data_IF_346590201179
#
_entry.id   IF_346590201179
#
_cell.length_a   1.000
_cell.length_b   1.000
_cell.length_c   1.000
_cell.angle_alpha   90.00
_cell.angle_beta   90.00
_cell.angle_gamma   90.00
#
_symmetry.space_group_name_H-M   'P 1'
#
loop_
_entity.id
_entity.type
_entity.pdbx_description
1 polymer ?
#
# COMPACT_ATOMS: atom_id res chain seq x y z
N UNK A 1 13.03 -0.82 -5.74
CA UNK A 1 11.32 -0.91 -5.54
C UNK A 1 10.56 -1.93 -6.85
N UNK A 2 10.52 -1.41 -8.12
CA UNK A 2 10.16 -1.89 -9.00
C UNK A 2 10.46 -3.44 -9.49
N UNK A 3 11.96 -3.57 -9.31
CA UNK A 3 12.27 -4.94 -9.69
C UNK A 3 12.31 -6.78 -8.67
N UNK A 4 11.82 -6.01 -7.42
CA UNK A 4 10.70 -7.29 -6.74
C UNK A 4 9.55 -7.41 -7.55
N UNK A 5 8.42 -6.66 -7.84
CA UNK A 5 7.32 -6.72 -8.70
C UNK A 5 7.15 -7.44 -9.61
N UNK A 6 8.50 -6.98 -10.47
CA UNK A 6 8.82 -7.75 -11.80
C UNK A 6 9.33 -9.22 -11.52
N UNK A 7 10.09 -9.68 -10.42
CA UNK A 7 10.11 -11.33 -9.82
C UNK A 7 9.22 -11.62 -9.19
N UNK A 8 7.73 -10.88 -8.67
CA UNK A 8 6.84 -11.45 -8.24
C UNK A 8 6.01 -11.76 -9.79
N UNK A 9 6.10 -10.56 -10.52
CA UNK A 9 4.92 -11.00 -11.81
C UNK A 9 5.98 -12.08 -12.61
N UNK A 10 6.90 -12.28 -12.61
CA UNK A 10 7.80 -13.60 -13.36
C UNK A 10 7.44 -14.87 -12.43
N UNK A 11 7.02 -14.93 -11.35
CA UNK A 11 6.79 -15.80 -10.26
C UNK A 11 5.53 -16.60 -10.74
N UNK A 12 4.70 -15.58 -10.80
CA UNK A 12 2.91 -15.92 -11.07
C UNK A 12 2.70 -16.61 -12.18
N UNK A 13 3.80 -15.62 -13.49
CA UNK A 13 3.74 -16.44 -14.64
C UNK A 13 3.86 -17.94 -15.00
N UNK A 14 5.48 -18.15 -14.17
CA UNK A 14 5.89 -19.39 -14.39
C UNK A 14 5.00 -20.65 -13.32
N UNK A 15 4.51 -20.25 -12.20
CA UNK A 15 3.59 -21.11 -11.12
C UNK A 15 2.31 -21.35 -12.74
N UNK A 16 1.83 -20.07 -13.33
CA UNK A 16 0.73 -20.63 -14.11
C UNK A 16 1.19 -21.61 -15.47
N UNK A 17 2.08 -21.41 -15.53
CA UNK A 17 2.67 -22.43 -16.63
C UNK A 17 3.20 -23.88 -16.45
N UNK A 18 2.89 -24.08 -15.29
CA UNK A 18 3.54 -25.17 -14.29
C UNK A 18 4.71 -25.06 -14.43
N UNK A 19 6.02 -24.49 -14.05
CA UNK A 19 6.93 -24.37 -14.15
C UNK A 19 7.25 -25.15 -12.68
N UNK A 20 8.63 -26.01 -12.83
CA UNK A 20 9.29 -26.52 -11.24
C UNK A 20 9.29 -25.49 -10.33
N UNK A 21 8.11 -24.97 -9.75
CA UNK A 21 8.98 -24.33 -8.66
C UNK A 21 8.05 -24.63 -7.45
N UNK A 22 8.52 -24.13 -6.28
CA UNK A 22 8.32 -24.72 -5.11
C UNK A 22 6.60 -24.29 -4.90
N UNK A 23 6.06 -24.60 -4.10
CA UNK A 23 4.48 -24.26 -3.81
C UNK A 23 4.66 -23.07 -3.06
N UNK A 24 3.72 -22.17 -3.58
CA UNK A 24 3.48 -20.66 -2.83
C UNK A 24 4.46 -19.49 -3.19
N UNK A 25 5.57 -20.16 -4.05
CA UNK A 25 6.30 -18.97 -4.97
C UNK A 25 5.72 -17.59 -4.81
N UNK A 26 4.65 -17.39 -5.42
CA UNK A 26 4.27 -16.36 -6.13
C UNK A 26 3.66 -15.40 -4.71
N UNK A 27 3.55 -16.49 -3.18
CA UNK A 27 3.48 -15.13 -1.82
C UNK A 27 4.56 -14.93 -1.68
N UNK A 28 5.52 -15.79 -1.72
CA UNK A 28 7.13 -15.39 -1.51
C UNK A 28 7.67 -13.95 -1.05
N UNK A 29 7.31 -14.25 -3.03
CA UNK A 29 8.20 -13.03 -3.77
C UNK A 29 7.04 -11.87 -3.82
N UNK A 30 6.14 -12.06 -3.61
CA UNK A 30 5.08 -10.81 -3.30
C UNK A 30 5.33 -10.47 -1.68
N UNK A 31 5.27 -11.21 -0.90
CA UNK A 31 6.13 -10.50 0.74
C UNK A 31 7.42 -9.61 0.11
N UNK A 32 8.18 -10.32 -0.50
CA UNK A 32 9.71 -9.85 -0.55
C UNK A 32 9.28 -8.28 -1.30
N UNK A 33 8.37 -8.10 -2.10
CA UNK A 33 7.59 -7.00 -2.99
C UNK A 33 7.53 -5.87 -2.11
N UNK A 34 6.44 -5.99 -1.11
CA UNK A 34 6.02 -4.67 -0.21
C UNK A 34 7.07 -4.44 0.61
N UNK A 35 7.83 -5.87 1.29
CA UNK A 35 8.53 -5.52 2.27
C UNK A 35 10.00 -4.61 2.09
N UNK A 36 10.79 -5.11 0.57
CA UNK A 36 11.71 -4.35 -0.20
C UNK A 36 11.02 -2.91 -0.58
N UNK A 37 9.52 -2.60 -0.74
CA UNK A 37 9.14 -1.23 -0.95
C UNK A 37 8.94 -0.45 0.26
N UNK A 38 8.58 -1.40 1.60
CA UNK A 38 8.63 -0.53 2.41
C UNK A 38 9.54 -0.19 3.27
N UNK A 39 10.98 -0.99 3.01
CA UNK A 39 12.62 -0.64 3.45
C UNK A 39 12.69 0.86 2.71
N UNK A 40 12.16 0.95 1.30
CA UNK A 40 12.80 1.82 0.58
C UNK A 40 12.38 3.02 0.88
N UNK A 41 10.89 3.60 1.26
CA UNK A 41 10.37 4.77 1.42
C UNK A 41 10.94 5.06 2.84
N UNK A 42 11.14 3.72 4.42
CA UNK A 42 11.79 4.02 5.44
C UNK A 42 13.41 4.93 5.47
N UNK A 43 14.31 4.01 4.49
CA UNK A 43 15.54 4.90 3.68
C UNK A 43 15.35 5.91 3.33
N UNK A 44 14.41 6.76 2.67
CA UNK A 44 14.01 7.51 1.66
C UNK A 44 14.16 8.73 2.52
N UNK A 45 13.38 8.76 3.85
CA UNK A 45 13.50 10.29 4.69
C UNK A 45 14.46 11.14 5.10
N UNK A 46 15.50 10.53 5.07
CA UNK A 46 16.92 11.13 5.59
C UNK A 46 16.99 12.42 5.03
N UNK A 47 17.01 13.43 5.52
CA UNK A 47 17.39 14.81 5.43
C UNK A 47 16.05 15.67 4.97
N UNK A 48 14.99 14.84 4.79
CA UNK A 48 13.55 16.03 4.10
C UNK A 48 12.97 16.50 5.07
N UNK A 49 12.18 17.32 4.38
CA UNK A 49 11.45 18.23 5.40
C UNK A 49 10.23 17.48 5.89
N UNK A 50 9.93 18.27 6.97
CA UNK A 50 9.09 17.49 8.32
C UNK A 50 7.44 17.36 7.59
N UNK A 51 6.70 18.09 6.53
CA UNK A 51 5.89 17.65 5.70
C UNK A 51 5.73 16.43 5.13
N UNK A 52 7.40 16.43 4.46
CA UNK A 52 7.49 15.07 3.76
C UNK A 52 7.63 13.81 4.05
N UNK A 53 8.52 13.81 5.47
CA UNK A 53 8.31 12.90 6.66
C UNK A 53 7.26 12.52 6.78
N UNK A 54 6.29 13.23 7.38
CA UNK A 54 5.08 12.84 7.87
C UNK A 54 4.35 12.15 6.82
N UNK A 55 4.31 12.80 5.49
CA UNK A 55 3.11 12.26 4.24
C UNK A 55 3.97 11.01 4.26
N UNK A 56 5.07 10.61 3.76
CA UNK A 56 5.89 9.27 3.80
C UNK A 56 5.84 7.99 5.22
N UNK A 57 5.70 8.90 5.99
CA UNK A 57 5.53 7.48 7.30
C UNK A 57 4.03 7.32 7.34
N UNK A 58 3.02 8.15 6.97
CA UNK A 58 1.88 7.39 6.66
C UNK A 58 1.85 6.27 5.93
N UNK A 59 2.75 6.88 4.84
CA UNK A 59 2.69 5.28 3.66
C UNK A 59 3.48 4.27 3.69
N UNK A 60 4.42 4.35 4.66
CA UNK A 60 5.01 3.48 5.42
C UNK A 60 4.29 2.44 6.04
N UNK A 61 3.45 3.13 6.57
CA UNK A 61 2.19 2.50 7.74
C UNK A 61 1.32 1.53 6.44
N UNK A 62 1.05 2.22 5.97
CA UNK A 62 0.14 1.55 4.63
C UNK A 62 0.76 0.84 4.17
N UNK A 63 1.89 0.55 3.40
CA UNK A 63 3.03 -0.75 2.84
C UNK A 63 3.20 -1.57 4.06
N UNK A 64 3.43 -1.29 5.57
CA UNK A 64 3.69 -2.21 6.15
C UNK A 64 2.53 -3.04 6.51
N UNK A 65 1.36 -2.30 6.57
CA UNK A 65 -0.17 -3.23 6.74
C UNK A 65 -0.31 -4.13 5.69
N UNK A 66 0.45 -3.78 4.29
CA UNK A 66 -0.15 -4.75 3.13
C UNK A 66 0.79 -5.95 3.14
N UNK A 67 2.37 -5.74 3.58
CA UNK A 67 3.30 -6.90 3.48
C UNK A 67 2.71 -7.57 4.92
N UNK A 68 1.91 -7.08 6.23
CA UNK A 68 1.31 -7.90 6.91
C UNK A 68 0.55 -8.63 6.87
N UNK A 69 -0.42 -7.93 5.76
CA UNK A 69 -1.92 -8.91 4.82
C UNK A 69 -1.23 -9.79 4.27
N UNK A 70 -0.13 -9.80 3.55
CA UNK A 70 0.26 -11.15 2.82
C UNK A 70 0.59 -12.18 3.77
N UNK A 71 1.41 -11.54 4.70
CA UNK A 71 1.64 -13.01 5.41
C UNK A 71 0.60 -13.60 5.74
N UNK A 72 -0.61 -12.73 6.32
CA UNK A 72 -1.84 -13.44 6.68
C UNK A 72 -2.50 -14.44 5.70
N UNK A 73 -2.93 -13.41 4.83
CA UNK A 73 -3.59 -14.74 3.27
C UNK A 73 -2.66 -15.29 2.83
N UNK A 74 -1.36 -15.54 2.78
CA UNK A 74 -0.50 -17.00 2.92
C UNK A 74 -0.76 -17.98 3.72
N UNK A 75 -1.64 -17.31 5.24
CA UNK A 75 -1.29 -18.28 5.98
C UNK A 75 -2.70 -18.91 6.18
N UNK A 76 -3.15 -17.93 5.56
CA UNK A 76 -4.98 -18.32 6.22
C UNK A 76 -5.89 -18.39 4.87
N UNK A 77 -5.17 -19.07 4.31
CA UNK A 77 -5.35 -19.02 2.18
C UNK A 77 -7.15 -19.66 2.33
N UNK A 78 -8.28 -19.79 2.52
CA UNK A 78 -9.43 -19.85 3.05
C UNK A 78 -10.41 -19.26 3.43
N UNK A 79 -9.32 -18.11 4.47
CA UNK A 79 -10.29 -16.93 4.86
C UNK A 79 -10.00 -16.17 4.00
N UNK A 80 -12.07 -15.46 3.18
CA UNK A 80 -12.28 -14.40 2.58
C UNK A 80 -11.57 -13.16 3.24
N UNK A 81 -11.96 -13.19 4.89
CA UNK A 81 -10.99 -11.80 5.26
C UNK A 81 -9.74 -11.78 5.61
N UNK A 82 -8.57 -12.85 4.99
CA UNK A 82 -7.65 -13.01 4.97
C UNK A 82 -6.74 -12.45 3.43
N UNK A 83 -8.19 -12.74 2.72
CA UNK A 83 -7.61 -12.70 1.44
C UNK A 83 -7.98 -10.66 1.08
N UNK A 84 -9.19 -10.73 2.02
CA UNK A 84 -9.41 -8.88 1.76
C UNK A 84 -8.24 -8.36 1.93
N UNK A 85 -7.79 -8.05 2.68
CA UNK A 85 -6.71 -7.15 3.78
C UNK A 85 -5.71 -6.49 2.80
N UNK A 86 -5.01 -7.55 1.95
CA UNK A 86 -4.10 -7.15 0.85
C UNK A 86 -4.53 -5.84 -0.14
N UNK A 87 -5.70 -6.33 -0.61
CA UNK A 87 -6.35 -5.47 -1.90
C UNK A 87 -6.62 -4.01 -1.15
N UNK A 88 -7.08 -3.96 0.39
CA UNK A 88 -7.73 -3.06 0.84
C UNK A 88 -6.27 -2.54 1.21
N UNK A 89 -5.54 -2.53 1.93
CA UNK A 89 -4.44 -1.94 2.20
C UNK A 89 -3.26 -1.37 0.78
N UNK A 90 -3.24 -1.82 0.06
CA UNK A 90 -3.19 -1.66 -1.72
C UNK A 90 -3.69 -0.28 -1.93
N UNK A 91 -5.17 -0.49 -1.77
CA UNK A 91 -6.24 0.68 -2.69
C UNK A 91 -6.21 1.46 -1.80
N UNK A 92 -5.78 1.47 -0.12
CA UNK A 92 -5.02 2.69 0.78
C UNK A 92 -3.90 3.20 0.67
N UNK A 93 -3.14 2.43 -0.05
CA UNK A 93 -1.56 2.87 -0.31
C UNK A 93 -1.31 3.81 -1.68
N UNK A 94 -2.27 3.47 -2.56
CA UNK A 94 -2.39 3.59 -3.77
C UNK A 94 -2.88 5.12 -4.01
N UNK A 95 -4.01 5.00 -3.85
CA UNK A 95 -5.10 6.44 -3.38
C UNK A 95 -3.93 7.48 -2.49
N UNK A 96 -3.40 7.13 -1.22
CA UNK A 96 -2.33 8.02 -1.03
C UNK A 96 -1.21 8.73 -1.74
N UNK A 97 -0.69 7.66 -2.56
CA UNK A 97 0.73 7.80 -3.06
C UNK A 97 0.31 9.09 -4.14
N UNK A 98 -1.05 9.00 -4.42
CA UNK A 98 -1.96 9.87 -5.49
C UNK A 98 -1.93 11.54 -4.64
N UNK A 99 -2.46 11.40 -3.32
CA UNK A 99 -2.66 12.34 -3.04
C UNK A 99 -1.07 13.42 -2.42
N UNK A 100 0.01 12.52 -2.25
CA UNK A 100 1.10 12.99 -1.44
C UNK A 100 1.71 13.74 -2.80
N UNK A 101 1.23 12.87 -4.23
CA UNK A 101 2.27 13.74 -5.45
C UNK A 101 1.21 15.31 -5.74
N UNK A 102 0.22 15.16 -4.83
CA UNK A 102 -0.75 16.87 -5.19
C UNK A 102 -0.23 17.80 -3.88
N UNK A 103 0.47 17.25 -2.81
CA UNK A 103 0.99 18.00 -1.61
C UNK A 103 2.26 18.59 -1.81
N UNK A 104 3.19 17.20 -2.05
CA UNK A 104 4.66 17.76 -2.29
C UNK A 104 4.57 18.37 -3.79
N UNK A 105 3.92 18.24 -4.74
CA UNK A 105 3.95 18.98 -6.22
C UNK A 105 2.53 19.75 -6.80
N UNK A 106 2.13 20.69 -5.75
CA UNK A 106 0.78 21.34 -5.75
C UNK A 106 1.16 21.89 -7.49
N UNK A 107 -0.32 21.77 -8.10
CA UNK A 107 -0.64 22.20 -9.36
C UNK A 107 -0.37 23.97 -9.37
N UNK A 108 0.15 24.51 -10.46
CA UNK A 108 0.07 25.74 -10.78
C UNK A 108 -1.20 26.53 -10.11
N UNK A 109 -0.69 27.67 -9.71
CA UNK A 109 -1.29 28.69 -8.86
C UNK A 109 -2.15 27.96 -7.09
N UNK A 110 -1.77 26.37 -7.15
CA UNK A 110 -2.30 26.32 -5.58
C UNK A 110 -1.25 26.57 -4.28
N UNK A 111 -1.92 26.70 -3.12
CA UNK A 111 -0.90 27.11 -1.95
C UNK A 111 -0.39 25.91 -2.00
N UNK A 112 0.87 26.17 -0.97
CA UNK A 112 2.10 24.95 -1.04
C UNK A 112 1.70 24.78 0.33
N UNK A 113 1.74 23.84 0.59
CA UNK A 113 1.78 23.17 1.98
C UNK A 113 2.63 23.34 2.78
N UNK A 114 2.41 23.38 4.03
CA UNK A 114 3.54 24.04 4.88
C UNK A 114 3.19 22.86 5.95
N UNK A 115 4.36 23.00 6.51
CA UNK A 115 5.17 22.11 8.14
C UNK A 115 4.68 22.26 9.72
N UNK A 116 3.48 23.02 9.23
CA UNK A 116 2.84 23.69 10.63
C UNK A 116 1.88 22.28 11.39
N UNK A 117 1.54 22.26 12.71
CA UNK A 117 1.05 20.93 13.46
C UNK A 117 -0.35 21.06 12.69
N UNK A 118 -0.67 22.36 12.50
CA UNK A 118 -2.49 22.11 11.94
C UNK A 118 -2.92 21.69 10.77
N UNK A 119 -2.09 21.66 9.48
CA UNK A 119 -1.46 21.27 8.14
C UNK A 119 -1.00 19.65 8.46
N UNK A 120 -0.14 19.63 9.29
CA UNK A 120 0.17 17.99 9.06
C UNK A 120 -1.13 16.92 9.74
N UNK A 121 -2.00 16.96 10.99
CA UNK A 121 -2.95 16.98 11.68
C UNK A 121 -3.84 17.16 10.44
N UNK A 122 -4.21 17.68 9.35
CA UNK A 122 -4.84 17.39 8.56
C UNK A 122 -4.63 16.44 7.57
N UNK A 123 -3.58 16.66 7.26
CA UNK A 123 -2.72 15.20 6.48
C UNK A 123 -3.31 13.95 7.00
N UNK A 124 -3.06 13.86 8.34
CA UNK A 124 -3.44 12.57 8.72
C UNK A 124 -5.32 12.29 8.89
N UNK A 125 -5.87 13.61 8.76
CA UNK A 125 -7.35 12.90 8.90
C UNK A 125 -7.62 12.97 7.66
N UNK A 126 -6.89 13.54 6.10
CA UNK A 126 -7.09 13.07 4.96
C UNK A 126 -6.57 11.69 5.21
N UNK A 127 -5.88 11.00 5.29
CA UNK A 127 -5.13 9.33 5.24
C UNK A 127 -6.57 8.99 5.81
N UNK A 128 -6.79 9.30 6.83
CA UNK A 128 -8.16 8.41 7.93
C UNK A 128 -9.26 8.52 6.43
N UNK A 129 -9.36 9.34 5.89
CA UNK A 129 -10.83 9.41 5.28
C UNK A 129 -10.14 8.36 3.94
N UNK A 130 -9.04 8.36 3.44
CA UNK A 130 -8.75 7.01 2.57
C UNK A 130 -9.27 5.66 2.98
N UNK A 131 -8.42 5.28 4.48
CA UNK A 131 -9.07 4.29 5.35
C UNK A 131 -10.70 4.07 5.13
N UNK A 132 -11.11 5.27 5.46
CA UNK A 132 -12.84 4.79 5.44
C UNK A 132 -13.68 5.03 3.97
N UNK A 133 -12.86 5.92 3.00
CA UNK A 133 -13.32 5.86 1.70
C UNK A 133 -13.05 3.76 1.24
N UNK A 134 -11.71 3.70 1.37
CA UNK A 134 -11.38 1.91 0.94
C UNK A 134 -12.17 0.61 1.70
N UNK A 135 -12.92 1.53 2.94
CA UNK A 135 -13.79 0.59 3.97
C UNK A 135 -15.21 0.37 3.22
N UNK A 136 -15.49 1.73 2.96
CA UNK A 136 -17.54 1.78 2.36
C UNK A 136 -16.96 0.80 0.24
N UNK A 137 -15.78 1.04 0.32
CA UNK A 137 -15.63 0.50 -1.37
C UNK A 137 -15.63 -0.97 -1.03
N UNK A 138 -14.67 -1.63 -0.24
CA UNK A 138 -14.83 -2.67 -0.28
C UNK A 138 -15.90 -3.67 0.52
N UNK A 139 -16.60 -3.15 1.51
CA UNK A 139 -18.00 -3.22 1.91
C UNK A 139 -19.29 -2.96 0.81
N UNK A 140 -19.22 -2.86 -0.07
CA UNK A 140 -20.21 -2.86 -1.25
C UNK A 140 -19.65 -3.70 -2.06
N UNK A 141 -18.71 -3.67 -2.58
CA UNK A 141 -18.42 -5.19 -3.09
C UNK A 141 -18.58 -6.39 -2.64
N UNK A 142 -18.44 -6.65 -1.40
CA UNK A 142 -18.73 -7.73 -0.69
C UNK A 142 -20.28 -7.74 -0.43
N UNK A 143 -21.42 -6.97 -0.21
CA UNK A 143 -22.63 -7.09 -1.17
C UNK A 143 -23.29 -7.12 -2.40
N UNK A 144 -22.75 -6.91 -3.02
CA UNK A 144 -22.56 -6.94 -4.48
C UNK A 144 -22.38 -8.76 -4.93
N UNK A 145 -21.64 -9.37 -3.96
CA UNK A 145 -20.88 -10.43 -4.69
C UNK A 145 -21.75 -11.93 -3.81
N UNK A 146 -22.52 -11.24 -2.52
CA UNK A 146 -23.29 -12.18 -2.17
C UNK A 146 -25.11 -12.37 -2.59
N UNK A 147 -25.37 -12.00 -3.36
CA UNK A 147 -26.51 -11.94 -4.78
C UNK A 147 -26.09 -12.91 -5.63
#
# INVERSE_FOLDING_TARGET
MHLFFFFFGLSYLLSYYNAPLPIDVPYFTLLLAFFGETLLFYFHLHGRSHLDIHVHTLLIIASTLTTLSVCFEWKYKQSVMAALGRPFWCFVQGTWLCQIAFVLNPLPNATKWGDNHDQLMLLTSMFCWHIVAALIWFTFLCFRYNR
#
